data_IF_169484740897
#
_entry.id   IF_169484740897
#
_cell.length_a   1.000
_cell.length_b   1.000
_cell.length_c   1.000
_cell.angle_alpha   90.00
_cell.angle_beta   90.00
_cell.angle_gamma   90.00
#
_symmetry.space_group_name_H-M   'P 1'
#
loop_
_entity.id
_entity.type
_entity.pdbx_description
1 polymer ?
#
# COMPACT_ATOMS: atom_id res chain seq x y z
N UNK A 1 22.78 -15.98 2.75
CA UNK A 1 23.25 -14.16 1.98
C UNK A 1 21.83 -13.92 3.40
N UNK A 2 22.82 -12.83 4.59
CA UNK A 2 21.74 -11.94 4.97
C UNK A 2 21.35 -11.08 3.72
N UNK A 3 19.59 -10.96 3.66
CA UNK A 3 18.77 -9.90 2.83
C UNK A 3 18.68 -8.87 4.08
N UNK A 4 19.24 -7.68 3.81
CA UNK A 4 19.59 -6.39 4.64
C UNK A 4 18.78 -5.54 4.01
N UNK A 5 17.11 -4.74 4.79
CA UNK A 5 16.73 -4.05 4.28
C UNK A 5 17.47 -2.50 5.04
N UNK A 6 18.24 -1.29 4.35
CA UNK A 6 18.43 -0.47 4.92
C UNK A 6 17.83 0.84 4.66
N UNK A 7 17.86 1.34 5.60
CA UNK A 7 17.13 2.80 5.99
C UNK A 7 17.54 3.30 4.77
N UNK A 8 16.46 4.17 4.11
CA UNK A 8 16.54 5.01 3.16
C UNK A 8 16.09 3.68 1.91
N UNK A 9 16.15 2.50 2.06
CA UNK A 9 15.26 1.89 0.92
C UNK A 9 14.43 1.85 0.26
N UNK A 10 13.52 2.39 -1.07
CA UNK A 10 12.64 3.47 -1.82
C UNK A 10 12.54 2.88 -2.75
N UNK A 11 11.21 2.25 -2.78
CA UNK A 11 10.43 1.23 -4.06
C UNK A 11 8.81 1.26 -4.25
N UNK A 12 8.00 0.29 -5.83
CA UNK A 12 6.76 0.08 -5.51
C UNK A 12 6.62 -0.86 -4.05
N UNK A 13 5.78 -0.84 -3.66
CA UNK A 13 5.32 -1.99 -3.16
C UNK A 13 5.25 -3.44 -3.48
N UNK A 14 5.16 -3.23 -4.95
CA UNK A 14 5.54 -4.92 -6.03
C UNK A 14 6.97 -4.81 -6.01
N UNK A 15 8.06 -3.64 -5.97
CA UNK A 15 9.48 -4.35 -5.66
C UNK A 15 9.65 -4.68 -4.55
N UNK A 16 9.06 -4.73 -3.47
CA UNK A 16 9.70 -5.36 -1.99
C UNK A 16 9.10 -6.01 -1.93
N UNK A 17 7.19 -6.76 -2.77
CA UNK A 17 7.06 -8.34 -2.40
C UNK A 17 7.67 -9.06 -2.92
N UNK A 18 8.58 -8.98 -4.17
CA UNK A 18 9.48 -9.42 -5.13
C UNK A 18 10.60 -9.50 -4.55
N UNK A 19 11.25 -8.78 -3.77
CA UNK A 19 12.70 -8.83 -3.65
C UNK A 19 12.89 -9.27 -2.16
N UNK A 20 11.72 -9.42 -1.59
CA UNK A 20 12.17 -10.02 -0.02
C UNK A 20 10.99 -10.90 0.29
N UNK A 21 11.04 -12.37 0.99
CA UNK A 21 9.96 -12.88 1.15
C UNK A 21 9.03 -12.11 2.27
N UNK A 22 7.59 -12.59 2.76
CA UNK A 22 6.72 -12.21 3.40
C UNK A 22 6.49 -12.07 4.83
N UNK A 23 7.40 -13.16 5.21
CA UNK A 23 8.06 -13.59 6.76
C UNK A 23 9.31 -12.36 7.11
N UNK A 24 10.08 -11.77 6.26
CA UNK A 24 10.87 -10.92 6.53
C UNK A 24 10.16 -9.22 6.50
N UNK A 25 9.56 -8.87 5.51
CA UNK A 25 8.37 -7.75 4.99
C UNK A 25 7.63 -7.80 6.79
N UNK A 26 6.68 -8.74 6.72
CA UNK A 26 6.00 -8.78 8.28
C UNK A 26 7.06 -8.71 9.30
N UNK A 27 7.54 -9.04 9.68
CA UNK A 27 9.06 -8.68 10.46
C UNK A 27 9.29 -7.10 10.52
N UNK A 28 9.54 -6.60 9.39
CA UNK A 28 9.56 -5.21 9.21
C UNK A 28 8.54 -3.86 8.90
N UNK A 29 7.29 -4.68 9.55
CA UNK A 29 6.45 -3.58 9.75
C UNK A 29 5.22 -3.43 8.44
N UNK A 30 5.70 -4.30 7.56
CA UNK A 30 5.10 -4.45 6.39
C UNK A 30 3.83 -5.68 6.73
N UNK A 31 2.43 -5.75 6.97
CA UNK A 31 1.77 -6.76 7.25
C UNK A 31 0.51 -6.78 5.97
N UNK A 32 0.79 -8.47 5.59
CA UNK A 32 0.22 -8.43 4.93
C UNK A 32 -1.45 -9.11 5.27
N UNK A 33 -2.05 -8.36 5.12
CA UNK A 33 -4.01 -8.93 5.43
C UNK A 33 -4.12 -10.13 4.86
N UNK A 34 -4.71 -10.92 5.60
CA UNK A 34 -5.45 -12.38 4.78
C UNK A 34 -7.00 -11.85 4.30
N UNK A 35 -6.65 -12.53 2.66
CA UNK A 35 -7.98 -11.76 1.99
C UNK A 35 -9.30 -12.75 2.40
N UNK A 36 -8.91 -13.78 3.18
CA UNK A 36 -10.15 -14.46 3.47
C UNK A 36 -11.27 -13.84 4.65
N UNK A 37 -10.50 -12.74 5.46
CA UNK A 37 -10.56 -12.09 6.29
C UNK A 37 -11.16 -10.29 6.25
N UNK A 38 -10.37 -9.85 4.91
CA UNK A 38 -10.81 -8.64 4.83
C UNK A 38 -11.75 -8.49 3.38
N UNK A 39 -11.85 -9.15 2.27
CA UNK A 39 -12.39 -9.14 0.99
C UNK A 39 -11.74 -8.41 0.27
N UNK A 40 -10.53 -8.05 0.42
CA UNK A 40 -9.48 -7.44 -0.94
C UNK A 40 -8.30 -8.33 -0.66
N UNK A 41 -7.96 -8.63 -2.03
CA UNK A 41 -6.86 -9.62 -2.39
C UNK A 41 -5.75 -9.47 -2.58
N UNK A 42 -5.04 -7.66 -1.92
CA UNK A 42 -3.79 -7.16 -2.32
C UNK A 42 -3.40 -5.96 -1.33
N UNK A 43 -3.74 -6.00 -0.16
CA UNK A 43 -3.94 -5.07 0.61
C UNK A 43 -2.53 -5.37 1.53
N UNK A 44 -1.79 -4.33 2.16
CA UNK A 44 -0.30 -4.75 2.97
C UNK A 44 -1.33 -3.20 4.23
N UNK A 45 -0.76 -3.80 5.06
CA UNK A 45 -0.58 -2.69 6.30
C UNK A 45 0.57 -2.29 6.36
N UNK A 46 0.85 -0.91 6.29
CA UNK A 46 2.38 -0.42 6.70
C UNK A 46 2.11 0.34 8.07
N UNK A 47 3.25 0.11 8.68
CA UNK A 47 3.12 0.57 9.78
C UNK A 47 4.31 1.90 9.54
N UNK A 48 3.54 2.92 9.40
CA UNK A 48 3.96 4.31 9.82
C UNK A 48 3.87 5.00 11.45
N UNK A 49 4.71 6.38 11.28
CA UNK A 49 4.81 7.27 12.43
C UNK A 49 3.44 7.68 13.20
N UNK A 50 2.15 7.51 12.16
CA UNK A 50 1.00 7.53 12.36
C UNK A 50 -0.19 6.29 12.92
N UNK A 51 0.91 5.49 12.47
CA UNK A 51 -0.19 3.92 12.69
C UNK A 51 0.16 3.45 11.76
N UNK A 52 -0.95 2.08 11.25
CA UNK A 52 -1.00 1.92 10.27
C UNK A 52 -2.09 2.16 9.24
N UNK A 53 -1.30 2.61 8.29
CA UNK A 53 -2.56 2.98 6.91
C UNK A 53 -2.07 1.39 5.60
N UNK A 54 -3.08 1.11 5.17
CA UNK A 54 -3.18 0.44 3.99
C UNK A 54 -2.35 1.40 2.50
N UNK A 55 -1.93 -0.39 2.04
CA UNK A 55 -1.11 0.09 0.64
C UNK A 55 -2.44 -0.80 0.10
N UNK A 56 -2.52 0.15 -1.09
CA UNK A 56 -3.93 -0.67 -1.83
C UNK A 56 -3.52 -0.95 -3.78
N UNK A 57 -2.39 -0.03 -3.71
CA UNK A 57 -1.99 -0.09 -5.13
C UNK A 57 -0.65 -1.01 -5.18
N UNK A 58 -0.35 -1.56 -6.25
CA UNK A 58 0.98 -2.46 -6.31
C UNK A 58 2.25 -1.15 -6.64
N UNK A 59 2.00 0.24 -6.97
CA UNK A 59 2.43 1.32 -7.57
C UNK A 59 2.96 1.96 -6.33
N UNK A 60 1.89 1.72 -5.40
CA UNK A 60 2.24 2.51 -3.87
C UNK A 60 3.67 2.72 -3.42
N UNK A 61 4.24 3.88 -3.72
CA UNK A 61 5.54 4.19 -2.87
C UNK A 61 5.82 3.97 -1.40
N UNK A 62 7.00 2.73 -1.07
CA UNK A 62 7.41 2.54 0.14
C UNK A 62 8.70 3.36 0.40
N UNK A 63 8.89 4.17 1.68
CA UNK A 63 10.71 4.15 1.91
C UNK A 63 10.49 3.65 3.22
N UNK A 64 11.16 2.85 3.68
CA UNK A 64 11.77 2.19 4.72
C UNK A 64 12.58 3.32 5.75
N UNK A 65 12.31 3.48 6.41
CA UNK A 65 12.24 4.85 7.65
C UNK A 65 13.45 4.23 8.79
N UNK A 66 13.36 3.13 8.94
CA UNK A 66 14.24 2.11 10.02
C UNK A 66 13.08 1.46 10.94
N UNK A 67 13.46 0.52 11.82
CA UNK A 67 12.99 0.15 13.50
C UNK A 67 11.05 -0.25 12.26
N UNK A 68 11.19 -0.76 11.49
CA UNK A 68 9.90 -1.79 11.41
C UNK A 68 8.56 -0.07 10.73
N UNK A 69 9.32 0.77 10.69
CA UNK A 69 8.20 2.21 10.16
C UNK A 69 8.65 2.43 8.62
N UNK A 70 7.67 2.90 7.98
CA UNK A 70 7.73 3.07 6.96
C UNK A 70 7.19 4.64 6.36
N UNK A 71 7.49 5.52 5.54
CA UNK A 71 6.82 6.41 4.85
C UNK A 71 5.99 5.96 3.48
N UNK A 72 5.02 6.07 3.52
CA UNK A 72 3.90 5.43 2.60
C UNK A 72 2.96 6.74 1.65
N UNK A 73 3.52 6.32 0.41
CA UNK A 73 3.14 7.71 -0.49
C UNK A 73 2.01 6.82 -1.58
N UNK A 74 0.92 7.25 -1.79
CA UNK A 74 -0.26 6.54 -2.76
C UNK A 74 0.48 6.91 -4.19
N UNK A 75 0.72 6.07 -5.07
CA UNK A 75 0.83 6.28 -6.59
C UNK A 75 -0.22 7.13 -6.90
N UNK A 76 0.38 8.08 -7.71
CA UNK A 76 -0.63 9.35 -8.51
C UNK A 76 -1.92 8.39 -8.87
N UNK A 77 -3.02 8.60 -8.52
CA UNK A 77 -4.02 7.89 -9.17
C UNK A 77 -4.29 8.70 -10.86
N UNK A 78 -3.74 8.05 -11.48
CA UNK A 78 -4.47 8.58 -13.06
C UNK A 78 -5.67 9.13 -12.89
N UNK A 79 -5.06 10.26 -13.18
CA UNK A 79 -6.69 11.40 -12.71
C UNK A 79 -7.86 10.78 -13.44
N UNK A 80 -8.73 10.60 -12.34
CA UNK A 80 -10.26 11.07 -12.49
C UNK A 80 -10.64 11.77 -13.61
N UNK A 81 -11.09 11.93 -15.04
CA UNK A 81 -10.70 13.41 -15.50
C UNK A 81 -12.55 13.78 -14.88
N UNK A 82 -12.43 15.32 -15.14
CA UNK A 82 -13.61 16.07 -14.34
C UNK A 82 -14.22 15.64 -15.18
N UNK A 83 -14.84 15.19 -16.22
CA UNK A 83 -15.62 14.79 -16.74
C UNK A 83 -16.26 13.08 -16.26
N UNK A 84 -15.21 12.10 -15.63
CA UNK A 84 -15.62 10.67 -15.27
C UNK A 84 -15.88 10.98 -13.63
N UNK A 85 -15.35 12.08 -12.86
CA UNK A 85 -15.94 13.08 -12.06
C UNK A 85 -17.41 13.36 -11.98
N UNK A 86 -17.89 14.37 -12.67
CA UNK A 86 -18.90 14.83 -13.06
C UNK A 86 -20.17 13.85 -13.18
N UNK A 87 -19.74 12.94 -14.34
CA UNK A 87 -20.45 11.56 -14.88
C UNK A 87 -21.03 10.90 -13.39
N UNK A 88 -20.03 10.13 -12.96
CA UNK A 88 -20.34 9.83 -11.20
C UNK A 88 -21.14 10.80 -10.26
N UNK A 89 -21.10 12.03 -10.67
CA UNK A 89 -22.16 12.74 -9.44
C UNK A 89 -23.08 13.39 -9.71
N UNK A 90 -23.50 13.14 -11.30
CA UNK A 90 -24.70 12.96 -12.22
C UNK A 90 -25.69 12.18 -11.73
N UNK A 91 -25.43 11.00 -11.80
CA UNK A 91 -26.27 9.79 -11.22
C UNK A 91 -26.70 9.95 -10.02
N UNK A 92 -28.06 10.32 -9.59
CA UNK A 92 -28.48 10.43 -8.21
C UNK A 92 -28.61 8.70 -7.82
N UNK A 93 -28.68 8.24 -6.51
CA UNK A 93 -28.44 7.27 -5.93
C UNK A 93 -29.53 6.82 -6.63
N UNK A 94 -29.74 5.45 -6.67
CA UNK A 94 -30.97 4.63 -6.78
C UNK A 94 -31.65 4.59 -5.14
N UNK A 95 -32.13 4.83 -5.00
CA UNK A 95 -32.57 4.61 -3.32
C UNK A 95 -33.50 3.15 -3.98
N UNK A 96 -32.97 2.30 -3.19
CA UNK A 96 -34.01 0.51 -2.91
C UNK A 96 -34.47 0.78 -1.65
#
# INVERSE_FOLDING_TARGET
MAIELKIGARGTREDFEDTYTRSFLEDNGLLKFDPRKFAVNCVWGVHTKYGYMCSFSYDDILTYMGDGVWDLRVAEETKITDEELKRALSEPDKEF
#
